data_IF_541161612976
#
_entry.id   IF_541161612976
#
_cell.length_a   1.000
_cell.length_b   1.000
_cell.length_c   1.000
_cell.angle_alpha   90.00
_cell.angle_beta   90.00
_cell.angle_gamma   90.00
#
_symmetry.space_group_name_H-M   'P 1'
#
loop_
_entity.id
_entity.type
_entity.pdbx_description
1 polymer ?
#
# COMPACT_ATOMS: atom_id res chain seq x y z
N UNK A 1 -27.73 21.65 -17.19
CA UNK A 1 -26.58 21.70 -16.85
C UNK A 1 -26.03 20.06 -15.64
N UNK A 2 -25.75 19.33 -16.31
CA UNK A 2 -25.40 17.99 -15.13
C UNK A 2 -23.89 18.96 -15.03
N UNK A 3 -23.95 19.28 -13.10
CA UNK A 3 -22.86 19.80 -12.96
C UNK A 3 -21.88 18.86 -12.54
N UNK A 4 -20.90 18.66 -12.95
CA UNK A 4 -19.57 17.55 -13.00
C UNK A 4 -19.91 17.37 -11.33
N UNK A 5 -20.17 16.45 -10.98
CA UNK A 5 -20.24 16.24 -9.08
C UNK A 5 -19.16 15.31 -8.58
N UNK A 6 -17.90 14.47 -10.11
CA UNK A 6 -16.86 14.45 -9.48
C UNK A 6 -15.97 14.76 -9.76
N UNK A 7 -14.86 14.63 -8.76
CA UNK A 7 -13.57 15.26 -8.94
C UNK A 7 -12.95 15.17 -10.12
N UNK A 8 -12.51 16.30 -10.19
CA UNK A 8 -11.34 16.13 -12.10
C UNK A 8 -10.12 15.57 -11.97
N UNK A 9 -9.55 15.33 -10.45
CA UNK A 9 -8.42 14.61 -10.34
C UNK A 9 -8.67 13.16 -10.37
N UNK A 10 -9.53 12.58 -10.51
CA UNK A 10 -10.67 10.89 -10.45
C UNK A 10 -11.11 10.86 -11.68
N UNK A 11 -11.21 11.55 -12.70
CA UNK A 11 -11.47 11.25 -14.19
C UNK A 11 -10.51 10.94 -15.19
N UNK A 12 -9.14 11.29 -14.77
CA UNK A 12 -8.32 10.18 -15.21
C UNK A 12 -7.62 8.85 -14.66
N UNK A 13 -7.99 8.49 -13.55
CA UNK A 13 -7.53 7.51 -12.75
C UNK A 13 -8.14 6.19 -14.32
N UNK A 14 -6.89 5.41 -14.58
CA UNK A 14 -7.19 4.22 -14.71
C UNK A 14 -7.54 3.27 -14.26
N UNK A 15 -8.24 2.36 -14.86
CA UNK A 15 -8.20 0.86 -13.82
C UNK A 15 -7.24 0.09 -13.62
N UNK A 16 -7.27 -0.60 -12.62
CA UNK A 16 -6.18 -1.20 -11.68
C UNK A 16 -5.55 -2.14 -12.51
N UNK A 17 -4.36 -1.64 -12.72
CA UNK A 17 -3.63 -2.72 -14.19
C UNK A 17 -3.14 -4.11 -13.36
N UNK A 18 -3.41 -4.78 -12.04
CA UNK A 18 -3.26 -5.40 -11.56
C UNK A 18 -4.33 -6.70 -11.99
N UNK A 19 -6.23 -6.07 -11.80
CA UNK A 19 -6.80 -6.34 -12.06
C UNK A 19 -7.32 -6.90 -13.61
N UNK A 20 -6.53 -5.77 -14.62
CA UNK A 20 -6.77 -6.31 -16.36
C UNK A 20 -6.02 -7.22 -16.60
N UNK A 21 -4.57 -7.18 -15.70
CA UNK A 21 -3.98 -8.17 -15.91
C UNK A 21 -4.41 -9.55 -15.72
N UNK A 22 -5.21 -9.95 -14.58
CA UNK A 22 -5.58 -11.09 -13.83
C UNK A 22 -7.11 -11.51 -15.13
N UNK A 23 -7.86 -10.58 -15.44
CA UNK A 23 -8.96 -10.66 -16.53
C UNK A 23 -8.61 -11.29 -17.50
N UNK A 24 -7.34 -10.43 -17.95
CA UNK A 24 -7.05 -11.01 -19.54
C UNK A 24 -6.56 -12.38 -19.47
N UNK A 25 -5.66 -12.32 -18.00
CA UNK A 25 -5.11 -13.95 -18.02
C UNK A 25 -6.52 -15.25 -17.92
N UNK A 26 -7.48 -14.71 -17.30
CA UNK A 26 -8.71 -15.57 -17.10
C UNK A 26 -9.07 -15.68 -18.57
N UNK A 27 -9.10 -15.07 -19.47
CA UNK A 27 -9.75 -14.73 -20.85
C UNK A 27 -8.97 -15.87 -21.59
N UNK A 28 -7.38 -15.47 -21.59
CA UNK A 28 -6.71 -16.59 -22.24
C UNK A 28 -6.27 -18.12 -21.70
N UNK A 29 -6.90 -18.27 -20.77
CA UNK A 29 -6.92 -19.81 -20.15
C UNK A 29 -7.88 -20.11 -20.62
N UNK A 30 -9.07 -19.67 -20.58
CA UNK A 30 -10.48 -20.06 -21.78
C UNK A 30 -10.33 -20.75 -22.53
N UNK A 31 -9.21 -19.68 -23.62
CA UNK A 31 -8.55 -20.36 -24.75
C UNK A 31 -8.17 -21.28 -25.17
N UNK A 32 -8.09 -21.90 -23.87
CA UNK A 32 -7.10 -23.28 -23.82
C UNK A 32 -5.21 -22.90 -23.55
N UNK A 33 -5.18 -21.49 -24.06
CA UNK A 33 -3.35 -20.33 -23.50
C UNK A 33 -2.89 -21.18 -21.96
N UNK A 34 -2.02 -22.17 -22.21
CA UNK A 34 -0.80 -21.78 -21.24
C UNK A 34 -0.52 -21.02 -20.89
N UNK A 35 -0.64 -20.29 -19.15
CA UNK A 35 -0.56 -18.86 -18.90
C UNK A 35 0.08 -18.98 -17.33
N UNK A 36 1.10 -18.75 -17.44
CA UNK A 36 2.12 -18.21 -15.98
C UNK A 36 1.38 -17.21 -15.14
N UNK A 37 0.75 -17.00 -14.07
CA UNK A 37 0.13 -16.17 -13.56
C UNK A 37 0.96 -15.86 -12.69
N UNK A 38 1.48 -13.84 -12.71
CA UNK A 38 2.44 -13.45 -11.82
C UNK A 38 1.74 -12.20 -11.52
N UNK A 39 0.17 -12.18 -11.44
CA UNK A 39 0.04 -10.78 -11.49
C UNK A 39 -0.77 -10.03 -10.29
N UNK A 40 -0.59 -11.77 -9.28
CA UNK A 40 -0.90 -10.75 -7.81
C UNK A 40 0.30 -11.38 -7.03
N UNK A 41 0.82 -10.95 -5.92
CA UNK A 41 1.74 -11.37 -4.79
C UNK A 41 0.65 -11.85 -3.93
N UNK A 42 -0.43 -13.03 -4.20
CA UNK A 42 -0.73 -13.51 -3.20
C UNK A 42 0.07 -14.94 -2.79
N UNK A 43 0.19 -14.72 -1.43
CA UNK A 43 1.04 -15.81 -0.86
C UNK A 43 0.11 -17.44 -1.47
N UNK A 44 0.86 -18.36 -2.35
CA UNK A 44 0.58 -19.65 -2.25
C UNK A 44 -0.39 -20.27 -1.29
N UNK A 45 0.42 -20.38 0.08
CA UNK A 45 0.29 -20.81 1.26
C UNK A 45 -1.27 -20.82 2.13
N UNK A 46 -1.63 -21.75 2.72
CA UNK A 46 -2.80 -21.70 3.27
C UNK A 46 -2.33 -20.35 4.87
N UNK A 47 -3.71 -19.72 5.21
CA UNK A 47 -3.42 -19.15 6.38
C UNK A 47 -2.95 -20.31 7.63
N UNK A 48 -2.17 -20.24 8.16
CA UNK A 48 -1.55 -20.99 9.55
C UNK A 48 -3.02 -21.30 10.62
N UNK A 49 -3.17 -22.44 10.99
CA UNK A 49 -4.18 -22.92 11.50
C UNK A 49 -4.75 -22.67 12.90
N UNK A 50 -3.31 -21.98 13.49
CA UNK A 50 -3.79 -21.24 14.96
C UNK A 50 -4.42 -19.97 14.51
N UNK A 51 -4.44 -18.84 13.27
CA UNK A 51 -4.67 -18.11 12.85
C UNK A 51 -6.32 -18.24 12.92
N UNK A 52 -6.37 -19.01 12.07
CA UNK A 52 -8.11 -20.03 11.80
C UNK A 52 -8.35 -19.89 13.07
N UNK A 53 -8.44 -20.77 13.83
CA UNK A 53 -8.96 -20.98 14.90
C UNK A 53 -9.12 -19.72 15.67
N UNK A 54 -7.92 -18.87 16.32
CA UNK A 54 -8.43 -17.52 17.10
C UNK A 54 -9.07 -16.69 16.20
N UNK A 55 -9.69 -16.80 14.89
CA UNK A 55 -10.35 -16.10 14.24
C UNK A 55 -11.95 -16.49 14.37
N UNK A 56 -12.04 -17.68 14.19
CA UNK A 56 -13.31 -18.50 14.74
C UNK A 56 -13.85 -18.24 15.90
N UNK A 57 -12.86 -18.50 17.45
CA UNK A 57 -12.97 -18.11 18.71
C UNK A 57 -13.55 -16.39 19.03
N UNK A 58 -13.05 -16.07 17.92
CA UNK A 58 -13.20 -14.24 18.46
C UNK A 58 -14.80 -14.01 17.32
N UNK A 59 -14.95 -14.46 16.59
CA UNK A 59 -15.55 -14.25 15.30
C UNK A 59 -17.45 -13.26 16.02
N UNK A 60 -17.58 -13.92 17.41
CA UNK A 60 -18.81 -13.55 17.79
C UNK A 60 -18.63 -12.03 18.75
N UNK A 61 -17.39 -11.72 18.99
CA UNK A 61 -17.20 -10.48 19.46
C UNK A 61 -17.30 -9.16 18.65
N UNK A 62 -18.44 -8.32 19.48
CA UNK A 62 -19.06 -7.07 18.47
C UNK A 62 -18.69 -5.72 18.71
N UNK A 63 -18.17 -5.95 20.12
CA UNK A 63 -17.36 -4.39 20.79
C UNK A 63 -16.85 -3.55 19.80
N UNK A 64 -16.84 -2.12 20.00
CA UNK A 64 -15.95 -1.16 19.41
C UNK A 64 -14.70 -1.16 20.05
N UNK A 65 -13.95 -1.14 19.11
CA UNK A 65 -12.07 -1.02 19.30
C UNK A 65 -11.86 0.78 19.38
N UNK A 66 -11.02 0.83 20.18
CA UNK A 66 -10.20 2.22 20.00
C UNK A 66 -10.23 2.12 18.68
N UNK A 67 -10.17 4.17 18.11
CA UNK A 67 -9.67 3.97 16.66
C UNK A 67 -8.48 3.42 16.02
N UNK A 68 -7.53 3.78 17.13
CA UNK A 68 -6.32 2.93 16.64
C UNK A 68 -5.95 1.32 16.74
N UNK A 69 -7.01 0.71 17.31
CA UNK A 69 -7.08 -0.49 16.92
C UNK A 69 -6.66 -1.25 18.56
N UNK A 70 -6.48 -2.50 18.66
CA UNK A 70 -6.52 -3.27 19.87
C UNK A 70 -5.32 -2.29 20.49
N UNK A 71 -5.01 -2.74 21.69
CA UNK A 71 -4.37 -2.11 22.42
C UNK A 71 -3.11 -3.39 22.55
N UNK A 72 -3.26 -4.53 22.33
CA UNK A 72 -2.40 -5.53 23.23
C UNK A 72 -1.77 -5.85 21.38
N UNK A 73 -2.53 -5.43 20.73
CA UNK A 73 -1.85 -6.00 19.13
C UNK A 73 -1.25 -4.84 19.16
N UNK A 74 -1.01 -3.32 19.05
CA UNK A 74 -0.51 -2.79 19.25
C UNK A 74 1.16 -2.87 19.61
N UNK A 75 0.85 -2.88 21.12
CA UNK A 75 2.14 -3.46 22.24
C UNK A 75 2.75 -4.55 21.24
N UNK A 76 2.21 -6.12 21.00
CA UNK A 76 2.80 -6.97 20.00
C UNK A 76 3.49 -6.52 18.82
N UNK A 77 3.10 -5.60 17.90
CA UNK A 77 3.89 -4.99 16.84
C UNK A 77 5.05 -4.15 17.69
N UNK A 78 4.65 -2.92 18.10
CA UNK A 78 5.39 -2.42 18.78
C UNK A 78 7.12 -3.08 19.39
N UNK A 79 6.78 -4.50 20.17
CA UNK A 79 7.72 -5.52 20.76
C UNK A 79 8.44 -6.08 19.17
N UNK A 80 7.90 -6.12 18.83
CA UNK A 80 8.20 -7.04 17.15
C UNK A 80 8.90 -6.09 16.39
N UNK A 81 9.03 -4.78 16.24
CA UNK A 81 9.50 -3.80 14.97
C UNK A 81 10.66 -3.85 16.07
N UNK A 82 10.63 -3.34 17.49
CA UNK A 82 11.86 -3.21 18.31
C UNK A 82 12.73 -4.17 17.82
N UNK A 83 12.33 -5.15 18.03
CA UNK A 83 13.48 -6.42 18.05
C UNK A 83 14.25 -6.59 16.79
N UNK A 84 13.32 -6.32 15.62
CA UNK A 84 13.63 -6.74 14.32
C UNK A 84 14.92 -5.19 13.76
N UNK A 85 14.35 -4.05 14.58
CA UNK A 85 15.17 -2.74 13.70
C UNK A 85 15.95 -2.25 14.30
N UNK A 86 15.95 -2.80 15.68
CA UNK A 86 17.08 -1.50 16.84
C UNK A 86 16.05 -0.62 17.42
N UNK A 87 14.65 -0.16 16.79
CA UNK A 87 14.40 1.14 16.78
C UNK A 87 13.49 0.71 18.00
N UNK A 88 12.97 2.46 18.63
CA UNK A 88 12.47 2.17 20.44
C UNK A 88 10.82 2.88 19.53
N UNK A 89 9.87 1.71 18.72
CA UNK A 89 8.52 2.10 18.70
C UNK A 89 7.91 1.95 20.07
N UNK A 90 6.64 2.86 20.62
CA UNK A 90 5.64 2.70 21.35
C UNK A 90 4.18 2.17 20.69
N UNK A 91 3.80 1.74 21.34
CA UNK A 91 2.44 1.54 20.92
C UNK A 91 2.13 2.68 20.66
N UNK A 92 1.68 3.90 20.90
CA UNK A 92 0.95 4.91 20.20
C UNK A 92 1.48 5.13 19.29
N UNK A 93 3.02 4.52 18.65
CA UNK A 93 3.31 4.98 17.12
C UNK A 93 2.77 3.69 16.21
N UNK A 94 1.58 3.40 16.55
CA UNK A 94 1.05 2.41 15.73
C UNK A 94 -0.55 2.52 15.71
N UNK A 95 -1.02 2.40 14.39
CA UNK A 95 -2.15 2.33 14.43
C UNK A 95 -2.59 1.00 13.12
N UNK A 96 -4.33 0.03 13.60
CA UNK A 96 -4.49 -0.84 13.15
C UNK A 96 -5.15 -0.15 11.68
N UNK A 97 -4.86 -0.67 10.59
CA UNK A 97 -5.77 -0.65 9.47
C UNK A 97 -6.17 -1.98 8.80
N UNK A 98 -7.40 -1.76 7.99
CA UNK A 98 -7.62 -2.87 6.84
C UNK A 98 -6.75 -3.37 6.01
N UNK A 99 -5.57 -3.70 5.95
CA UNK A 99 -4.53 -3.71 5.37
C UNK A 99 -3.63 -2.24 5.00
N UNK A 100 -2.18 -2.34 4.66
CA UNK A 100 -1.50 -1.06 4.70
C UNK A 100 -2.05 -0.11 3.61
N UNK A 101 -2.78 -0.79 2.55
CA UNK A 101 -3.28 -0.07 1.49
C UNK A 101 -3.72 1.20 1.91
N UNK A 102 -5.67 1.09 2.81
CA UNK A 102 -5.76 1.44 3.45
C UNK A 102 -5.19 2.60 4.82
N UNK A 103 -4.32 1.77 5.13
CA UNK A 103 -3.10 3.16 5.98
C UNK A 103 -2.73 4.06 5.13
N UNK A 104 -1.56 3.85 4.22
CA UNK A 104 -1.13 4.64 3.42
C UNK A 104 -2.46 5.81 2.54
N UNK A 105 -3.37 5.44 2.40
CA UNK A 105 -4.31 6.02 1.67
C UNK A 105 -4.71 7.36 3.07
N UNK A 106 -4.97 6.89 4.16
CA UNK A 106 -5.56 7.95 5.25
C UNK A 106 -4.05 8.88 5.29
N UNK A 107 -2.82 8.51 5.28
CA UNK A 107 -1.55 9.04 5.18
C UNK A 107 -1.50 10.17 4.34
N UNK A 108 -1.79 9.74 2.94
CA UNK A 108 -1.68 10.61 1.97
C UNK A 108 -2.97 12.01 2.34
N UNK A 109 -4.20 11.40 2.63
CA UNK A 109 -5.02 12.31 2.98
C UNK A 109 -5.12 13.24 4.14
N UNK A 110 -4.14 12.76 5.49
CA UNK A 110 -3.29 13.85 6.10
C UNK A 110 -2.63 14.59 5.96
N UNK A 111 -1.88 13.73 4.56
CA UNK A 111 -0.24 14.60 4.56
C UNK A 111 -0.51 15.76 3.15
N UNK A 112 0.24 17.34 3.97
CA UNK A 112 0.08 17.94 3.02
C UNK A 112 1.30 18.46 2.28
N UNK A 113 1.92 17.53 1.20
CA UNK A 113 3.03 17.92 0.50
C UNK A 113 3.16 17.22 -0.68
N UNK A 114 4.61 17.10 -1.37
CA UNK A 114 4.62 16.46 -2.46
C UNK A 114 5.25 14.66 -2.07
N UNK A 115 5.12 13.68 -2.87
CA UNK A 115 5.08 12.46 -3.16
C UNK A 115 6.64 12.11 -3.62
N UNK A 116 7.62 11.30 -3.50
CA UNK A 116 8.49 11.03 -3.89
C UNK A 116 8.25 9.61 -4.51
N UNK A 117 8.05 9.02 -5.49
CA UNK A 117 8.12 7.64 -5.56
C UNK A 117 9.51 7.21 -6.33
N UNK A 118 9.67 5.55 -5.38
CA UNK A 118 11.18 5.21 -6.43
C UNK A 118 10.75 4.70 -7.84
N UNK A 119 10.97 4.26 -9.20
CA UNK A 119 10.51 3.56 -10.32
C UNK A 119 11.55 2.22 -10.42
N UNK A 120 11.13 1.18 -10.26
CA UNK A 120 9.63 0.55 -10.02
C UNK A 120 8.97 0.69 -8.83
N UNK A 121 8.03 0.78 -8.67
CA UNK A 121 6.97 0.50 -7.67
C UNK A 121 5.97 0.05 -7.35
N UNK A 122 5.19 -0.15 -5.96
CA UNK A 122 3.54 -0.30 -6.24
C UNK A 122 2.48 0.17 -7.07
N UNK A 123 1.70 -0.46 -8.15
CA UNK A 123 1.19 0.06 -8.75
C UNK A 123 -0.27 1.12 -8.03
N UNK A 124 -0.29 1.03 -7.27
CA UNK A 124 -0.86 1.64 -6.22
C UNK A 124 -0.70 2.95 -5.98
N UNK A 125 0.67 3.44 -4.97
CA UNK A 125 0.77 4.48 -4.71
C UNK A 125 0.36 6.08 -5.53
N UNK A 126 0.88 6.13 -6.61
CA UNK A 126 0.28 7.07 -7.46
C UNK A 126 -1.11 7.42 -7.46
N UNK A 127 -1.72 6.59 -8.30
CA UNK A 127 -3.17 6.94 -7.80
C UNK A 127 -3.42 7.12 -7.06
N UNK A 128 -3.11 6.64 -5.32
CA UNK A 128 -3.56 6.83 -3.76
C UNK A 128 -3.42 8.51 -3.97
N UNK A 129 -2.06 8.83 -4.25
CA UNK A 129 -1.63 10.15 -3.79
C UNK A 129 -2.28 11.15 -4.76
N UNK A 130 -2.28 11.32 -6.36
CA UNK A 130 -3.34 11.66 -7.21
C UNK A 130 -4.65 11.79 -6.38
N UNK A 131 -5.40 11.02 -5.86
CA UNK A 131 -6.69 10.97 -5.11
C UNK A 131 -6.66 12.28 -4.27
N UNK A 132 -5.64 12.14 -3.37
CA UNK A 132 -5.55 12.98 -2.33
C UNK A 132 -5.10 14.64 -2.68
N UNK A 133 -4.80 14.53 -4.04
CA UNK A 133 -4.26 15.80 -4.42
C UNK A 133 -2.50 16.28 -4.28
N UNK A 134 -2.16 14.61 -3.91
CA UNK A 134 -0.47 15.14 -3.77
C UNK A 134 0.25 15.21 -5.07
N UNK A 135 1.07 16.00 -5.07
CA UNK A 135 1.82 15.74 -6.43
C UNK A 135 3.09 14.65 -6.61
N UNK A 136 2.93 14.00 -7.53
CA UNK A 136 3.98 13.15 -7.49
C UNK A 136 5.14 13.20 -8.39
N UNK A 137 6.23 12.61 -8.01
CA UNK A 137 7.50 12.81 -8.41
C UNK A 137 8.46 11.61 -8.76
N UNK A 138 8.32 11.14 -9.60
CA UNK A 138 8.96 10.02 -9.70
C UNK A 138 10.79 9.89 -9.76
N UNK A 139 11.33 8.98 -9.21
CA UNK A 139 12.61 8.97 -9.04
C UNK A 139 13.32 7.47 -9.62
N UNK A 140 14.18 7.72 -10.87
CA UNK A 140 14.20 6.24 -11.63
C UNK A 140 15.56 5.58 -10.52
N UNK A 141 15.50 4.42 -10.54
CA UNK A 141 16.15 3.47 -9.85
C UNK A 141 16.70 2.22 -10.42
N UNK A 142 17.26 1.58 -9.82
CA UNK A 142 18.18 0.29 -10.95
C UNK A 142 18.27 -0.98 -10.09
N UNK A 143 19.32 -2.07 -10.95
CA UNK A 143 19.06 -3.23 -10.16
C UNK A 143 20.50 -2.77 -9.19
N UNK A 144 21.16 -1.96 -9.65
CA UNK A 144 22.96 -1.19 -8.73
C UNK A 144 22.57 -1.32 -7.31
N UNK A 145 21.73 -0.63 -7.17
CA UNK A 145 21.22 0.12 -5.96
C UNK A 145 19.92 -1.09 -5.38
N UNK A 146 19.52 -2.10 -5.68
CA UNK A 146 18.52 -2.77 -4.91
C UNK A 146 17.28 -2.24 -5.38
N UNK A 147 17.04 -1.45 -6.34
CA UNK A 147 15.92 -0.82 -6.79
C UNK A 147 15.86 0.44 -5.54
N UNK A 148 16.40 0.80 -5.35
CA UNK A 148 16.38 2.29 -3.68
C UNK A 148 17.05 3.36 -4.49
N UNK A 149 16.61 4.43 -4.43
CA UNK A 149 17.37 5.55 -4.39
C UNK A 149 18.91 5.13 -3.69
N UNK A 150 19.82 5.99 -4.07
CA UNK A 150 20.37 6.55 -3.04
C UNK A 150 20.23 8.17 -2.10
N UNK A 151 20.81 8.39 -1.43
CA UNK A 151 21.24 9.40 -0.87
C UNK A 151 21.35 10.55 -1.47
N UNK A 152 22.80 10.41 -2.32
CA UNK A 152 22.63 11.32 -3.56
C UNK A 152 21.35 12.13 -5.18
N UNK A 153 21.50 11.19 -4.85
CA UNK A 153 19.99 10.74 -6.10
C UNK A 153 18.64 11.75 -5.52
N UNK A 154 18.13 11.06 -4.24
CA UNK A 154 17.10 11.51 -3.48
C UNK A 154 17.54 12.69 -3.34
N UNK A 155 18.62 13.57 -3.06
CA UNK A 155 18.88 14.82 -2.40
C UNK A 155 18.58 15.52 -3.95
N UNK A 156 19.60 15.33 -4.94
CA UNK A 156 19.16 16.08 -6.23
C UNK A 156 17.91 15.95 -6.82
N UNK A 157 16.87 15.02 -6.51
CA UNK A 157 15.58 14.97 -7.03
C UNK A 157 15.01 16.25 -6.26
N UNK A 158 14.89 15.84 -4.84
CA UNK A 158 14.67 17.02 -3.41
C UNK A 158 15.20 18.85 -4.24
N UNK A 159 16.00 18.69 -4.86
CA UNK A 159 16.15 19.99 -4.98
C UNK A 159 15.77 20.12 -6.29
N UNK A 160 15.63 19.88 -7.36
CA UNK A 160 15.21 19.87 -8.71
C UNK A 160 13.34 20.44 -8.25
N UNK A 161 13.14 19.63 -7.17
CA UNK A 161 11.96 20.20 -7.18
C UNK A 161 11.14 21.60 -6.33
N UNK A 162 12.56 21.91 -5.32
CA UNK A 162 12.35 23.05 -4.85
C UNK A 162 12.11 24.70 -6.05
N UNK A 163 12.92 24.39 -6.69
CA UNK A 163 13.24 25.03 -8.09
C UNK A 163 11.76 25.24 -9.34
#
# INVERSE_FOLDING_TARGET
>A
MTKDIIKKNLTKLEPSATLAINEKSKKLIAQGKKIYRFGFGQSPFPVPEKIVSVLKENAAKKDYLPMQGLAELREAISKYLNKNTGNSFLKENIIITPGSKEGMFLMHQAFNGDIILPAPSWVSYEPQANISSNKVHWIQTSSDNNWFPTAKELEKKIKSIKN
#
